data_IF_155335175044
#
_entry.id   IF_155335175044
#
_cell.length_a   1.000
_cell.length_b   1.000
_cell.length_c   1.000
_cell.angle_alpha   90.00
_cell.angle_beta   90.00
_cell.angle_gamma   90.00
#
_symmetry.space_group_name_H-M   'P 1'
#
loop_
_entity.id
_entity.type
_entity.pdbx_description
1 polymer ?
#
# COMPACT_ATOMS: atom_id res chain seq x y z
N UNK A 1 81.71 -51.08 32.34
CA UNK A 1 81.85 -50.40 31.43
C UNK A 1 80.70 -50.34 29.87
N UNK A 2 79.63 -50.04 30.06
CA UNK A 2 78.93 -50.10 28.83
C UNK A 2 78.57 -48.44 28.56
N UNK A 3 79.32 -47.69 27.74
CA UNK A 3 78.53 -46.15 27.52
C UNK A 3 77.62 -46.55 26.64
N UNK A 4 76.34 -46.54 26.81
CA UNK A 4 75.38 -46.30 25.30
C UNK A 4 75.27 -44.67 25.00
N UNK A 5 76.32 -44.45 23.90
CA UNK A 5 76.25 -43.30 23.20
C UNK A 5 74.85 -42.90 22.57
N UNK A 6 73.84 -42.40 22.86
CA UNK A 6 72.52 -41.64 22.29
C UNK A 6 73.01 -40.82 21.32
N UNK A 7 73.34 -41.26 20.07
CA UNK A 7 72.97 -40.13 19.11
C UNK A 7 71.80 -39.46 18.60
N UNK A 8 71.54 -38.28 19.98
CA UNK A 8 70.48 -37.51 19.22
C UNK A 8 70.60 -37.02 18.48
N UNK A 9 70.41 -37.57 17.17
CA UNK A 9 70.71 -36.81 15.83
C UNK A 9 68.86 -35.87 16.24
N UNK A 10 70.23 -34.43 16.15
CA UNK A 10 68.94 -33.33 16.00
C UNK A 10 68.31 -32.95 14.36
N UNK A 11 67.21 -33.40 14.70
CA UNK A 11 66.51 -33.23 13.06
C UNK A 11 65.73 -31.58 12.96
N UNK A 12 66.84 -31.36 11.81
CA UNK A 12 66.12 -29.61 11.76
C UNK A 12 65.00 -29.32 11.92
N UNK A 13 64.04 -28.35 12.07
CA UNK A 13 62.53 -28.44 11.91
C UNK A 13 62.41 -27.77 10.73
N UNK A 14 61.55 -28.38 10.04
CA UNK A 14 60.81 -27.92 8.91
C UNK A 14 59.78 -27.60 9.36
N UNK A 15 59.51 -25.92 9.04
CA UNK A 15 58.72 -25.02 8.07
C UNK A 15 58.79 -24.06 8.75
N UNK A 16 59.77 -23.19 7.99
CA UNK A 16 59.47 -22.07 8.13
C UNK A 16 58.79 -20.93 7.09
N UNK A 17 58.27 -21.61 5.96
CA UNK A 17 57.73 -20.95 4.88
C UNK A 17 56.52 -21.01 5.01
N UNK A 18 56.12 -22.15 5.66
CA UNK A 18 54.75 -22.09 5.63
C UNK A 18 54.45 -21.42 6.69
N UNK A 19 54.75 -20.96 7.60
CA UNK A 19 54.62 -19.86 8.83
C UNK A 19 54.51 -18.68 8.28
N UNK A 20 55.87 -18.37 7.46
CA UNK A 20 55.09 -16.97 6.67
C UNK A 20 54.40 -16.61 5.67
N UNK A 21 53.86 -18.00 4.74
CA UNK A 21 52.49 -17.89 4.19
C UNK A 21 51.46 -17.31 4.97
N UNK A 22 51.22 -18.12 5.46
CA UNK A 22 49.90 -17.95 6.68
C UNK A 22 49.75 -16.38 7.15
N UNK A 23 50.92 -16.07 7.81
CA UNK A 23 50.91 -14.84 8.55
C UNK A 23 50.87 -13.69 7.29
N UNK A 24 51.41 -13.80 5.58
CA UNK A 24 51.03 -13.14 4.99
C UNK A 24 49.62 -13.65 4.40
N UNK A 25 49.39 -14.10 4.59
CA UNK A 25 47.64 -14.52 4.26
C UNK A 25 46.56 -14.27 5.21
N UNK A 26 46.68 -14.21 6.37
CA UNK A 26 46.22 -13.39 7.39
C UNK A 26 46.26 -11.88 6.86
N UNK A 27 47.35 -11.53 6.66
CA UNK A 27 47.58 -10.31 7.02
C UNK A 27 46.80 -9.40 5.39
N UNK A 28 46.96 -9.95 4.65
CA UNK A 28 46.04 -9.88 3.34
C UNK A 28 44.61 -10.27 3.69
N UNK A 29 44.05 -10.94 4.64
CA UNK A 29 42.42 -11.07 4.51
C UNK A 29 42.19 -9.78 5.73
N UNK A 30 43.33 -9.77 6.88
CA UNK A 30 42.63 -8.91 7.52
C UNK A 30 42.66 -7.45 6.67
N UNK A 31 43.43 -6.68 5.86
CA UNK A 31 43.84 -5.93 5.15
C UNK A 31 42.58 -5.62 4.35
N UNK A 32 42.33 -6.60 3.51
CA UNK A 32 40.77 -6.66 2.67
C UNK A 32 39.78 -6.42 3.76
N UNK A 33 39.12 -7.27 4.93
CA UNK A 33 38.08 -6.77 5.83
C UNK A 33 38.21 -5.56 5.78
N UNK A 34 39.42 -5.01 6.47
CA UNK A 34 39.23 -3.67 6.72
C UNK A 34 38.57 -2.68 5.65
N UNK A 35 39.49 -2.47 4.44
CA UNK A 35 38.66 -1.88 3.43
C UNK A 35 37.88 -2.57 2.97
N UNK A 36 37.03 -3.53 3.00
CA UNK A 36 35.59 -3.82 2.73
C UNK A 36 34.63 -2.89 3.74
N UNK A 37 34.92 -3.79 5.31
CA UNK A 37 34.15 -2.86 5.83
C UNK A 37 33.98 -1.02 6.16
N UNK A 38 35.11 -0.55 5.72
CA UNK A 38 35.47 1.20 5.72
C UNK A 38 34.19 1.04 4.43
N UNK A 39 34.79 0.31 3.07
CA UNK A 39 33.87 0.67 1.74
C UNK A 39 31.98 0.37 1.83
N UNK A 40 31.71 -0.58 2.91
CA UNK A 40 30.62 -0.72 3.78
C UNK A 40 30.13 0.41 4.40
N UNK A 41 30.92 1.22 5.28
CA UNK A 41 30.44 1.90 6.12
C UNK A 41 30.28 3.29 5.35
N UNK A 42 30.68 3.83 4.27
CA UNK A 42 31.13 4.72 3.62
C UNK A 42 29.68 5.07 2.66
N UNK A 43 29.55 4.11 2.34
CA UNK A 43 28.54 3.56 1.11
C UNK A 43 27.78 4.52 0.95
N UNK A 44 26.31 3.78 2.45
CA UNK A 44 25.13 4.91 2.39
C UNK A 44 25.61 6.10 2.07
N UNK A 45 26.23 6.87 2.61
CA UNK A 45 26.75 8.89 2.63
C UNK A 45 27.05 8.61 0.65
N UNK A 46 27.95 7.61 0.51
CA UNK A 46 27.64 8.07 -0.86
C UNK A 46 26.65 7.71 -2.14
N UNK A 47 25.88 6.64 -2.01
CA UNK A 47 24.88 6.23 -1.75
C UNK A 47 23.50 8.17 -2.10
N UNK A 48 23.73 8.70 -0.84
CA UNK A 48 23.51 9.78 -0.83
C UNK A 48 23.50 10.96 -1.42
N UNK A 49 24.68 11.47 -1.44
CA UNK A 49 25.28 12.33 -2.53
C UNK A 49 25.37 11.91 -4.07
N UNK A 50 25.06 10.85 -4.43
CA UNK A 50 24.71 9.88 -5.62
C UNK A 50 23.32 9.83 -5.93
N UNK A 51 22.22 10.39 -5.47
CA UNK A 51 20.61 10.17 -5.48
C UNK A 51 20.58 9.40 -6.80
N UNK A 52 21.30 10.39 -8.00
CA UNK A 52 20.98 10.49 -9.37
C UNK A 52 21.31 8.79 -9.94
N UNK A 53 22.04 8.14 -9.70
CA UNK A 53 22.50 6.92 -9.65
C UNK A 53 21.97 5.53 -9.06
N UNK A 54 21.71 5.61 -7.91
CA UNK A 54 21.19 4.81 -7.08
C UNK A 54 19.67 5.17 -6.44
N UNK A 55 19.16 6.23 -6.48
CA UNK A 55 17.57 6.49 -6.87
C UNK A 55 16.94 5.43 -7.50
N UNK A 56 15.70 4.62 -6.92
CA UNK A 56 14.93 3.84 -7.71
C UNK A 56 15.00 5.09 -8.55
N UNK A 57 15.05 4.83 -10.10
CA UNK A 57 14.12 5.22 -11.39
C UNK A 57 12.77 4.40 -11.09
N UNK A 58 12.03 4.22 -10.23
CA UNK A 58 10.42 4.56 -10.34
C UNK A 58 10.66 5.65 -11.32
N UNK A 59 10.22 5.68 -12.29
CA UNK A 59 10.42 6.81 -13.58
C UNK A 59 9.65 8.35 -12.65
N UNK A 60 10.68 9.25 -12.80
CA UNK A 60 9.95 10.50 -12.49
C UNK A 60 8.58 10.19 -13.27
N UNK A 61 7.45 9.49 -13.00
CA UNK A 61 6.11 10.05 -12.78
C UNK A 61 6.10 11.24 -12.14
N UNK A 62 6.88 12.41 -13.06
CA UNK A 62 6.28 13.19 -12.99
C UNK A 62 5.75 13.62 -11.92
N UNK A 63 6.29 14.91 -11.38
CA UNK A 63 5.89 16.12 -10.37
C UNK A 63 4.45 16.97 -11.01
N UNK A 64 3.75 15.98 -11.09
CA UNK A 64 2.30 16.05 -11.52
C UNK A 64 1.22 14.97 -11.13
N UNK A 65 0.19 15.73 -10.26
CA UNK A 65 -1.06 15.07 -9.83
C UNK A 65 -1.81 14.43 -10.97
N UNK A 66 -1.09 13.52 -11.92
CA UNK A 66 -1.51 12.67 -12.68
C UNK A 66 -1.64 11.05 -12.12
N UNK A 67 -2.33 11.15 -11.55
CA UNK A 67 -3.14 9.71 -11.07
C UNK A 67 -3.15 9.24 -12.86
N UNK A 68 -2.40 8.12 -12.85
CA UNK A 68 -3.25 7.25 -14.54
C UNK A 68 -4.71 7.30 -14.44
N UNK A 69 -5.55 7.77 -15.72
CA UNK A 69 -7.05 7.67 -15.73
C UNK A 69 -7.42 6.26 -15.43
N UNK A 70 -7.57 5.97 -14.16
CA UNK A 70 -7.92 4.42 -13.79
C UNK A 70 -9.70 4.65 -13.49
N UNK A 71 -10.67 4.50 -14.40
CA UNK A 71 -12.08 4.38 -14.12
C UNK A 71 -11.77 4.36 -12.85
N UNK A 72 -13.13 5.24 -12.19
CA UNK A 72 -13.65 5.39 -10.78
C UNK A 72 -13.62 3.78 -10.51
N UNK A 73 -12.43 3.61 -9.33
CA UNK A 73 -12.86 1.95 -9.40
C UNK A 73 -13.93 2.14 -7.61
N UNK A 74 -15.47 1.55 -7.71
CA UNK A 74 -15.70 1.40 -6.81
C UNK A 74 -15.49 0.87 -5.61
N UNK A 75 -14.88 1.52 -4.68
CA UNK A 75 -14.32 0.86 -3.92
C UNK A 75 -15.46 0.55 -2.64
N UNK A 76 -16.48 -0.05 -3.33
CA UNK A 76 -17.03 -1.57 -2.16
C UNK A 76 -15.97 -1.22 -0.89
N UNK A 77 -16.28 -1.26 0.02
CA UNK A 77 -15.79 -1.56 1.52
C UNK A 77 -16.07 -2.61 1.68
N UNK A 78 -15.80 -3.90 1.13
CA UNK A 78 -16.16 -5.10 1.01
C UNK A 78 -15.27 -5.82 1.99
N UNK A 79 -16.22 -6.20 2.64
CA UNK A 79 -15.49 -7.39 4.23
C UNK A 79 -14.54 -7.93 3.38
N UNK A 80 -13.28 -8.33 4.23
CA UNK A 80 -12.19 -8.93 3.81
C UNK A 80 -12.29 -10.64 3.21
N UNK A 81 -13.57 -11.37 4.02
CA UNK A 81 -14.46 -12.35 3.61
C UNK A 81 -15.01 -12.69 2.41
N UNK A 82 -15.17 -11.32 2.02
CA UNK A 82 -16.24 -11.05 0.31
C UNK A 82 -15.33 -11.41 -0.58
N UNK A 83 -13.76 -10.86 -0.22
CA UNK A 83 -12.53 -11.35 -1.35
C UNK A 83 -12.85 -12.23 -1.79
N UNK A 84 -12.85 -12.50 -3.26
CA UNK A 84 -12.68 -13.43 -4.25
C UNK A 84 -10.78 -14.02 -4.21
N UNK A 85 -10.96 -14.69 -3.29
CA UNK A 85 -9.60 -15.74 -3.29
C UNK A 85 -8.88 -16.13 -4.48
N UNK A 86 -7.98 -15.71 -5.45
CA UNK A 86 -7.72 -16.47 -6.42
C UNK A 86 -6.49 -17.35 -6.40
N UNK A 87 -6.48 -17.77 -5.58
CA UNK A 87 -5.25 -19.07 -5.35
C UNK A 87 -6.22 -20.38 -5.69
N UNK A 88 -5.91 -21.50 -6.39
CA UNK A 88 -5.96 -22.39 -6.51
C UNK A 88 -6.06 -23.48 -5.12
N UNK A 89 -7.30 -23.25 -4.27
CA UNK A 89 -7.45 -23.92 -3.33
C UNK A 89 -8.36 -25.68 -3.63
N UNK A 90 -7.41 -26.32 -3.78
CA UNK A 90 -7.69 -27.61 -3.79
C UNK A 90 -8.79 -28.31 -2.70
N UNK A 91 -9.08 -27.71 -1.68
CA UNK A 91 -9.73 -28.13 -1.11
C UNK A 91 -10.54 -26.86 -0.88
N UNK A 92 -11.94 -26.07 -1.06
CA UNK A 92 -12.75 -25.17 -0.41
C UNK A 92 -13.17 -25.72 0.23
N UNK A 93 -13.37 -25.18 1.63
CA UNK A 93 -14.75 -25.50 2.63
C UNK A 93 -15.99 -25.50 1.99
N UNK A 94 -17.14 -25.88 1.82
CA UNK A 94 -17.73 -25.35 1.39
C UNK A 94 -18.90 -24.03 2.76
N UNK A 95 -19.11 -23.39 2.10
CA UNK A 95 -19.62 -22.26 3.47
C UNK A 95 -20.93 -23.24 3.64
N UNK A 96 -21.41 -23.49 5.25
CA UNK A 96 -22.49 -24.12 5.79
C UNK A 96 -23.39 -23.36 5.28
N UNK A 97 -24.42 -23.60 5.02
CA UNK A 97 -25.64 -23.10 3.88
C UNK A 97 -26.20 -23.26 5.20
N UNK A 98 -26.90 -21.66 5.28
CA UNK A 98 -27.27 -21.38 6.72
C UNK A 98 -28.73 -21.97 5.84
N UNK A 99 -29.92 -23.25 6.36
CA UNK A 99 -31.10 -22.61 6.43
C UNK A 99 -32.28 -22.07 6.58
N UNK A 100 -31.86 -20.51 7.24
CA UNK A 100 -32.60 -19.63 7.47
C UNK A 100 -32.93 -18.57 6.44
N UNK A 101 -34.14 -18.98 5.40
CA UNK A 101 -34.72 -18.62 4.66
C UNK A 101 -34.68 -16.55 5.29
N UNK A 102 -33.74 -15.67 4.73
CA UNK A 102 -33.82 -14.29 4.84
C UNK A 102 -34.21 -13.83 3.85
N UNK A 103 -35.30 -14.11 3.47
CA UNK A 103 -35.94 -13.46 1.79
C UNK A 103 -37.27 -13.14 2.73
N UNK A 104 -37.49 -11.44 3.18
CA UNK A 104 -38.77 -11.23 2.97
C UNK A 104 -38.53 -10.91 1.63
N UNK A 105 -39.63 -11.32 0.48
CA UNK A 105 -40.12 -10.96 -0.93
C UNK A 105 -40.59 -9.51 -0.77
N UNK A 106 -40.52 -8.29 -1.79
CA UNK A 106 -40.77 -7.12 -1.78
C UNK A 106 -42.30 -7.32 -2.47
N UNK A 107 -43.01 -7.10 -1.54
CA UNK A 107 -44.55 -7.21 -1.87
C UNK A 107 -45.21 -5.74 -2.58
N UNK A 108 -44.32 -5.87 -3.68
CA UNK A 108 -44.59 -4.38 -4.56
C UNK A 108 -45.94 -4.94 -5.15
N UNK A 109 -46.84 -3.82 -4.81
CA UNK A 109 -48.35 -4.29 -5.37
C UNK A 109 -49.70 -5.22 -4.59
N UNK A 110 -49.06 -5.16 -3.52
CA UNK A 110 -49.85 -5.76 -2.48
C UNK A 110 -50.60 -4.64 -1.71
N UNK A 111 -52.03 -4.53 -1.50
CA UNK A 111 -52.38 -3.48 -1.13
C UNK A 111 -52.43 -4.11 0.53
N UNK A 112 -51.99 -3.52 1.64
CA UNK A 112 -52.01 -4.10 2.90
C UNK A 112 -52.84 -2.77 3.58
N UNK A 113 -54.10 -3.32 4.50
CA UNK A 113 -54.59 -2.71 5.32
C UNK A 113 -53.91 -2.36 6.26
N UNK A 114 -52.60 -1.30 6.37
CA UNK A 114 -51.73 -0.94 7.66
C UNK A 114 -52.55 0.17 8.41
N UNK A 115 -53.45 -0.92 9.72
CA UNK A 115 -53.32 0.17 10.78
C UNK A 115 -52.05 0.23 11.39
N UNK A 116 -51.95 1.52 11.63
CA UNK A 116 -51.14 2.48 12.45
C UNK A 116 -49.41 1.68 12.29
N UNK A 117 -48.94 2.14 11.24
CA UNK A 117 -47.42 2.29 11.01
C UNK A 117 -46.80 3.55 11.69
N UNK A 118 -45.97 3.90 12.46
CA UNK A 118 -45.62 4.86 13.05
C UNK A 118 -45.11 5.35 12.26
N UNK A 119 -45.59 6.57 11.12
CA UNK A 119 -44.36 7.04 9.78
C UNK A 119 -43.54 8.25 10.76
N UNK A 120 -43.78 8.66 11.91
CA UNK A 120 -42.76 9.43 12.63
C UNK A 120 -41.38 8.90 12.56
N UNK A 121 -40.28 8.13 12.25
CA UNK A 121 -39.18 8.06 11.74
C UNK A 121 -38.81 9.12 10.73
N UNK A 122 -38.07 10.23 11.72
CA UNK A 122 -37.49 11.18 10.77
C UNK A 122 -36.24 10.18 10.11
N UNK A 123 -36.24 10.59 8.91
CA UNK A 123 -34.76 10.20 7.45
C UNK A 123 -33.55 10.84 8.35
N UNK A 124 -32.64 10.05 8.55
CA UNK A 124 -31.24 10.87 8.93
C UNK A 124 -31.26 11.95 8.05
N UNK A 125 -30.94 13.28 8.95
CA UNK A 125 -30.25 14.44 8.06
C UNK A 125 -29.55 13.59 6.81
N UNK A 126 -29.91 14.13 5.00
CA UNK A 126 -29.31 14.23 4.07
C UNK A 126 -27.71 14.63 4.41
N UNK A 127 -26.52 14.31 4.38
CA UNK A 127 -25.28 14.65 5.22
C UNK A 127 -25.08 15.26 3.62
N UNK A 128 -24.70 17.12 4.02
CA UNK A 128 -24.36 17.78 2.94
C UNK A 128 -22.74 17.00 2.29
N UNK A 129 -22.23 17.56 1.23
CA UNK A 129 -20.63 17.11 0.82
C UNK A 129 -20.11 19.01 1.24
N UNK A 130 -19.26 18.16 1.66
CA UNK A 130 -18.15 19.48 1.90
C UNK A 130 -16.82 19.29 0.63
N UNK A 131 -16.51 20.88 0.20
CA UNK A 131 -15.61 20.81 -1.26
C UNK A 131 -14.27 20.86 -0.16
N UNK A 132 -13.45 20.18 -0.40
CA UNK A 132 -12.09 20.27 0.20
C UNK A 132 -10.79 20.84 -0.91
N UNK A 133 -10.59 20.14 -1.99
CA UNK A 133 -9.72 21.02 -2.84
C UNK A 133 -10.12 20.56 -3.99
N UNK A 134 -9.40 21.36 -5.49
CA UNK A 134 -9.85 21.48 -6.85
C UNK A 134 -9.00 21.12 -7.53
N UNK A 135 -8.26 20.20 -8.36
CA UNK A 135 -7.41 19.71 -9.03
C UNK A 135 -7.10 19.37 -10.51
N UNK A 136 -6.82 19.91 -11.52
CA UNK A 136 -7.05 18.84 -12.79
C UNK A 136 -7.94 18.26 -13.15
N UNK A 137 -8.89 19.04 -13.05
CA UNK A 137 -10.55 18.54 -13.31
C UNK A 137 -11.28 17.82 -12.26
N UNK A 138 -10.33 16.92 -10.71
CA UNK A 138 -11.06 16.82 -9.44
C UNK A 138 -11.37 17.28 -8.68
N UNK A 139 -12.35 16.83 -8.11
CA UNK A 139 -12.73 17.54 -6.40
C UNK A 139 -12.22 16.59 -5.23
N UNK A 140 -11.88 16.83 -4.08
CA UNK A 140 -12.00 16.55 -3.37
C UNK A 140 -12.90 16.76 -1.88
N UNK A 141 -13.47 15.35 -1.82
CA UNK A 141 -15.09 15.99 -1.26
C UNK A 141 -14.79 15.47 0.47
N UNK A 142 -15.56 15.64 0.68
CA UNK A 142 -15.93 15.08 2.73
C UNK A 142 -17.62 14.87 2.62
N UNK A 143 -17.87 13.74 3.24
CA UNK A 143 -19.04 13.15 4.14
C UNK A 143 -18.99 12.89 5.41
N UNK A 144 -19.90 12.94 6.27
CA UNK A 144 -19.93 11.95 7.40
C UNK A 144 -19.35 10.88 7.30
N UNK A 145 -19.40 10.08 6.40
CA UNK A 145 -19.07 8.39 5.74
C UNK A 145 -17.39 8.51 5.31
N UNK A 146 -17.17 9.29 5.15
CA UNK A 146 -15.49 9.55 4.79
C UNK A 146 -14.91 10.76 4.20
N UNK A 147 -14.12 10.64 2.81
CA UNK A 147 -13.29 11.65 1.99
C UNK A 147 -13.25 10.94 0.44
N UNK A 148 -13.50 11.49 -0.11
CA UNK A 148 -13.69 11.16 -1.97
C UNK A 148 -13.15 11.74 -2.69
N UNK A 149 -12.44 11.52 -3.45
CA UNK A 149 -11.65 12.08 -4.72
C UNK A 149 -13.40 11.23 -6.20
N UNK A 150 -13.94 12.58 -6.82
CA UNK A 150 -14.46 12.61 -7.56
C UNK A 150 -14.11 13.43 -9.25
N UNK A 151 -14.84 13.38 -9.92
CA UNK A 151 -14.48 13.93 -11.55
C UNK A 151 -16.11 14.34 -11.79
N UNK A 152 -16.59 14.89 -12.63
CA UNK A 152 -17.82 15.10 -13.41
C UNK A 152 -17.98 13.65 -13.91
N UNK A 153 -19.26 13.18 -13.97
CA UNK A 153 -20.08 12.18 -14.24
C UNK A 153 -19.75 10.99 -12.71
N UNK A 154 -18.87 11.14 -12.08
CA UNK A 154 -18.67 9.94 -10.59
C UNK A 154 -20.26 10.26 -9.78
N UNK A 155 -20.25 8.99 -9.56
CA UNK A 155 -21.96 8.86 -8.36
C UNK A 155 -21.10 8.96 -7.21
N UNK A 156 -22.31 9.48 -6.24
CA UNK A 156 -21.76 10.42 -5.43
C UNK A 156 -21.84 9.21 -3.97
N UNK A 157 -21.69 9.70 -3.07
CA UNK A 157 -22.23 8.55 -1.24
C UNK A 157 -24.01 8.90 -1.76
N UNK A 158 -24.72 9.98 -1.69
CA UNK A 158 -25.94 10.18 -2.14
C UNK A 158 -26.64 10.05 -3.27
N UNK A 159 -26.01 8.80 -4.03
CA UNK A 159 -26.47 8.12 -5.07
C UNK A 159 -26.84 9.76 -6.49
N UNK A 160 -26.15 10.72 -6.18
CA UNK A 160 -26.62 11.65 -6.95
C UNK A 160 -24.79 11.68 -8.01
N UNK A 161 -24.88 12.01 -9.84
CA UNK A 161 -24.14 12.36 -9.82
C UNK A 161 -23.12 13.92 -10.40
N UNK A 162 -21.86 13.63 -9.99
CA UNK A 162 -21.19 15.36 -10.13
C UNK A 162 -21.10 15.30 -11.95
N UNK A 163 -22.29 16.68 -11.52
CA UNK A 163 -22.52 17.21 -12.96
C UNK A 163 -21.34 18.44 -13.94
N UNK A 164 -21.06 19.23 -12.73
CA UNK A 164 -19.95 20.11 -12.98
C UNK A 164 -18.82 20.18 -11.92
N UNK A 165 -17.79 21.06 -12.12
CA UNK A 165 -17.06 21.58 -11.23
C UNK A 165 -17.14 23.42 -11.93
N UNK A 166 -16.89 23.83 -10.90
CA UNK A 166 -16.39 25.35 -11.23
C UNK A 166 -16.36 26.28 -10.16
N UNK A 167 -16.18 27.34 -10.79
CA UNK A 167 -15.94 28.66 -9.91
C UNK A 167 -16.26 29.81 -9.68
N UNK A 168 -17.38 30.19 -8.67
CA UNK A 168 -17.93 31.08 -8.77
C UNK A 168 -17.46 32.25 -7.56
N UNK A 169 -17.47 33.22 -7.66
CA UNK A 169 -17.14 34.50 -6.82
C UNK A 169 -15.08 33.93 -6.01
N UNK A 170 -14.45 33.51 -7.03
CA UNK A 170 -13.23 32.97 -6.16
C UNK A 170 -13.74 31.53 -5.39
N UNK A 171 -14.66 31.13 -4.95
CA UNK A 171 -14.68 29.51 -4.72
C UNK A 171 -14.88 28.81 -5.56
N UNK A 172 -14.53 27.82 -5.31
CA UNK A 172 -14.84 26.13 -6.40
C UNK A 172 -16.24 25.62 -5.11
N UNK A 173 -16.92 25.21 -6.53
CA UNK A 173 -18.35 25.05 -6.23
C UNK A 173 -18.30 23.48 -7.21
N UNK A 174 -19.15 22.80 -6.26
CA UNK A 174 -19.64 21.55 -7.15
C UNK A 174 -21.21 21.44 -7.51
N UNK A 175 -21.67 21.13 -8.47
CA UNK A 175 -23.09 20.64 -9.00
C UNK A 175 -23.93 19.67 -9.06
N UNK A 176 -24.49 18.99 -8.24
CA UNK A 176 -24.61 17.63 -8.73
C UNK A 176 -25.69 17.27 -9.96
N UNK A 177 -25.97 15.96 -9.90
CA UNK A 177 -27.59 16.05 -11.21
C UNK A 177 -28.81 16.50 -10.33
N UNK A 178 -28.85 16.27 -9.38
CA UNK A 178 -30.13 16.63 -8.53
C UNK A 178 -30.58 18.65 -8.42
N UNK A 179 -29.22 19.24 -8.83
CA UNK A 179 -29.73 20.72 -9.11
C UNK A 179 -28.36 21.28 -7.52
N UNK A 180 -28.51 20.37 -6.69
CA UNK A 180 -27.49 20.97 -5.47
C UNK A 180 -25.84 20.93 -5.46
N UNK A 181 -25.80 22.56 -4.77
CA UNK A 181 -24.77 23.29 -5.06
C UNK A 181 -23.82 22.69 -3.75
N UNK A 182 -22.92 22.32 -3.63
CA UNK A 182 -21.68 22.41 -2.53
C UNK A 182 -20.48 23.20 -2.65
N UNK A 183 -19.98 23.86 -1.71
CA UNK A 183 -19.07 24.78 -1.36
C UNK A 183 -17.73 24.07 -0.25
#
# INVERSE_FOLDING_TARGET
MTGFEDDDERIAPLKSDEKRKSLMLDRVLTVTGLALAGAAAIFPWYVFFNEDKFSLNIAQGDRTRDLPDWPARNVFSVSPLAMVNKNEVKNKPEPPIDPLTTATVSSVGKEIDKGLVPEDQPFPASSGFKLLHVANGRALIEDPSGMYVVRVGSVLPDESRLATIEQRDGKWVIVTSKGDIYQ
#
